data_IF_318457947831
#
_entry.id   IF_318457947831
#
_cell.length_a   1.000
_cell.length_b   1.000
_cell.length_c   1.000
_cell.angle_alpha   90.00
_cell.angle_beta   90.00
_cell.angle_gamma   90.00
#
_symmetry.space_group_name_H-M   'P 1'
#
loop_
_entity.id
_entity.type
_entity.pdbx_description
1 polymer ?
#
# COMPACT_ATOMS: atom_id res chain seq x y z
N UNK A 1 2.38 -9.51 4.35
CA UNK A 1 2.22 -8.12 4.21
C UNK A 1 1.21 -7.16 4.88
N UNK A 2 2.20 -5.68 5.45
CA UNK A 2 0.63 -5.13 5.96
C UNK A 2 -0.25 -4.49 4.52
N UNK A 3 -1.41 -4.64 5.10
CA UNK A 3 -2.75 -4.60 4.68
C UNK A 3 -3.80 -3.86 5.14
N UNK A 4 -4.23 -2.31 4.68
CA UNK A 4 -4.86 -1.16 5.75
C UNK A 4 -6.24 -1.12 4.86
N UNK A 5 -7.36 -0.66 5.17
CA UNK A 5 -9.14 -1.09 5.58
C UNK A 5 -9.12 0.78 5.26
N UNK A 6 -9.84 1.28 4.11
CA UNK A 6 -10.03 2.17 4.20
C UNK A 6 -11.32 2.55 4.36
N UNK A 7 -11.16 4.07 5.26
CA UNK A 7 -12.35 4.50 6.54
C UNK A 7 -13.01 5.76 5.87
N UNK A 8 -12.84 5.97 4.68
CA UNK A 8 -13.40 6.75 3.64
C UNK A 8 -13.61 6.80 2.76
N UNK A 9 -14.55 7.87 1.78
CA UNK A 9 -14.33 7.56 0.38
C UNK A 9 -14.98 6.58 -0.35
N UNK A 10 -15.26 6.63 -1.48
CA UNK A 10 -15.97 5.87 -2.57
C UNK A 10 -15.55 4.55 -2.33
N UNK A 11 -14.12 4.02 -1.87
CA UNK A 11 -13.86 2.74 -1.72
C UNK A 11 -13.83 2.32 -0.43
N UNK A 12 -14.66 3.24 0.63
CA UNK A 12 -14.63 2.77 2.17
C UNK A 12 -15.03 1.04 2.58
N UNK A 13 -13.88 0.59 2.96
CA UNK A 13 -14.38 -1.11 3.23
C UNK A 13 -13.22 -1.87 2.63
N UNK A 14 -12.57 -1.10 1.76
CA UNK A 14 -11.86 -2.12 0.47
C UNK A 14 -10.54 -1.77 1.40
N UNK A 15 -9.87 -2.60 0.84
CA UNK A 15 -8.19 -2.56 1.75
C UNK A 15 -7.11 -2.57 0.35
N UNK A 16 -6.16 -1.89 0.71
CA UNK A 16 -4.99 -1.45 -0.21
C UNK A 16 -3.86 -1.68 0.67
N UNK A 17 -2.17 -1.64 0.34
CA UNK A 17 -1.24 -1.29 0.79
C UNK A 17 -1.49 0.02 1.13
N UNK A 18 -0.52 0.29 1.95
CA UNK A 18 -0.49 1.78 2.35
C UNK A 18 0.39 2.51 1.21
N UNK A 19 0.27 3.72 1.24
CA UNK A 19 1.18 4.28 0.41
C UNK A 19 0.15 5.71 0.00
N UNK A 20 0.58 6.41 -0.95
CA UNK A 20 -0.32 7.63 -1.33
C UNK A 20 0.41 8.31 -2.50
N UNK A 21 -0.10 9.12 -2.93
CA UNK A 21 0.68 10.06 -4.17
C UNK A 21 1.48 10.80 -3.95
N UNK A 22 2.89 10.73 -5.08
CA UNK A 22 3.91 11.51 -5.21
C UNK A 22 3.48 12.89 -5.33
N UNK A 23 4.43 13.40 -4.44
CA UNK A 23 4.26 15.18 -4.87
C UNK A 23 5.33 16.04 -5.66
N UNK A 24 5.30 16.78 -5.74
CA UNK A 24 6.54 17.39 -7.07
C UNK A 24 7.32 17.30 -6.62
N UNK A 25 8.53 16.94 -7.23
CA UNK A 25 10.08 17.01 -6.70
C UNK A 25 10.80 15.47 -5.67
N UNK A 26 9.45 14.66 -5.21
CA UNK A 26 9.66 13.49 -4.59
C UNK A 26 10.29 12.27 -5.58
N UNK A 27 11.11 11.58 -5.06
CA UNK A 27 11.67 10.24 -5.59
C UNK A 27 10.20 9.25 -5.21
N UNK A 28 9.62 8.25 -6.53
CA UNK A 28 8.75 7.26 -5.43
C UNK A 28 9.17 6.57 -4.03
N UNK A 29 10.68 6.49 -3.16
CA UNK A 29 10.91 6.06 -1.91
C UNK A 29 10.81 6.97 -0.92
N UNK A 30 11.01 8.62 -1.84
CA UNK A 30 10.86 9.71 -0.55
C UNK A 30 9.35 9.79 -0.23
N UNK A 31 8.15 9.72 -1.19
CA UNK A 31 7.10 9.70 -1.47
C UNK A 31 6.39 8.24 -0.37
N UNK A 32 6.80 7.44 -0.55
CA UNK A 32 6.82 6.42 0.23
C UNK A 32 6.81 6.56 1.49
N UNK A 33 7.54 7.28 1.86
CA UNK A 33 8.35 7.21 3.14
C UNK A 33 7.62 7.94 4.22
N UNK A 34 7.11 9.12 3.31
CA UNK A 34 6.58 10.12 3.58
C UNK A 34 4.85 10.01 4.15
N UNK A 35 4.29 9.16 3.24
CA UNK A 35 2.72 8.59 3.44
C UNK A 35 3.21 7.50 4.55
N UNK A 36 3.80 6.39 4.71
CA UNK A 36 3.98 6.09 5.76
C UNK A 36 4.28 6.47 7.12
N UNK A 37 4.77 7.94 7.18
CA UNK A 37 4.59 8.64 8.46
C UNK A 37 3.76 9.48 8.45
N UNK A 38 2.48 9.73 7.29
CA UNK A 38 1.53 10.22 7.57
C UNK A 38 0.21 9.14 8.33
N UNK A 39 0.28 8.45 7.59
CA UNK A 39 -0.89 7.21 7.62
C UNK A 39 -0.62 6.06 8.73
N UNK A 40 0.47 6.21 8.63
CA UNK A 40 0.99 4.92 10.07
C UNK A 40 1.82 5.27 11.31
N UNK A 41 2.02 6.45 11.28
CA UNK A 41 3.27 7.11 12.43
C UNK A 41 4.52 6.05 12.37
N UNK A 42 5.01 5.72 11.05
CA UNK A 42 6.11 4.47 11.49
C UNK A 42 6.83 5.21 10.17
N UNK A 43 8.27 4.60 10.64
CA UNK A 43 9.44 4.79 9.82
C UNK A 43 9.72 3.63 9.33
N UNK A 44 9.96 3.83 7.82
CA UNK A 44 10.29 2.07 6.75
C UNK A 44 11.71 2.87 6.00
N UNK A 45 12.29 1.42 6.35
CA UNK A 45 13.48 1.40 5.26
C UNK A 45 12.71 0.48 3.51
N UNK A 46 12.98 1.80 2.49
CA UNK A 46 12.47 1.44 1.36
C UNK A 46 13.38 0.52 0.84
N UNK A 47 13.15 -0.75 0.51
CA UNK A 47 14.32 -1.44 -0.32
C UNK A 47 13.81 -2.22 -1.86
N UNK A 48 13.88 -3.10 -2.49
CA UNK A 48 13.59 -3.17 -3.79
C UNK A 48 12.37 -2.88 -4.75
N UNK A 49 12.30 -1.87 -5.58
CA UNK A 49 10.93 -2.31 -6.61
C UNK A 49 10.79 -3.75 -7.13
N UNK A 50 9.79 -3.86 -6.55
CA UNK A 50 9.00 -5.20 -7.16
C UNK A 50 7.88 -5.77 -8.34
N UNK A 51 7.26 -4.06 -8.73
CA UNK A 51 6.89 -3.88 -9.65
C UNK A 51 6.08 -2.59 -10.10
N UNK A 52 5.85 -2.42 -10.68
CA UNK A 52 5.12 -0.88 -11.16
C UNK A 52 3.68 -1.84 -12.19
N UNK A 53 2.38 -0.97 -11.58
CA UNK A 53 1.11 -1.68 -12.27
C UNK A 53 0.93 -0.33 -12.33
N UNK A 54 0.14 0.27 -13.66
CA UNK A 54 -1.04 0.55 -14.05
C UNK A 54 -1.96 0.50 -14.68
N UNK A 55 -3.22 1.11 -13.77
CA UNK A 55 -4.38 0.69 -13.55
C UNK A 55 -5.69 2.03 -14.20
N UNK A 56 -6.50 1.67 -14.68
CA UNK A 56 -7.60 2.54 -15.01
C UNK A 56 -8.94 2.36 -14.37
N UNK A 57 -8.88 3.34 -13.31
CA UNK A 57 -10.07 3.83 -12.70
C UNK A 57 -11.77 4.80 -13.70
N UNK A 58 -12.86 4.59 -12.90
CA UNK A 58 -13.67 5.29 -14.35
C UNK A 58 -12.88 7.57 -14.24
N UNK A 59 -12.42 7.53 -12.66
CA UNK A 59 -12.33 9.29 -13.02
C UNK A 59 -10.80 8.86 -13.01
N UNK A 60 -10.11 8.16 -12.86
CA UNK A 60 -8.38 8.30 -13.42
C UNK A 60 -7.73 7.45 -13.48
N UNK A 61 -6.58 7.63 -13.66
CA UNK A 61 -5.53 6.70 -14.14
C UNK A 61 -4.55 6.74 -13.20
N UNK A 62 -4.15 5.63 -12.75
CA UNK A 62 -3.05 5.06 -11.35
C UNK A 62 -1.73 4.55 -11.98
N UNK A 63 -0.92 5.13 -11.56
CA UNK A 63 0.64 4.41 -11.63
C UNK A 63 1.05 4.48 -10.02
N UNK A 64 1.26 2.94 -9.92
CA UNK A 64 1.53 2.64 -8.42
C UNK A 64 2.96 1.86 -9.09
N UNK A 65 3.80 2.66 -8.00
CA UNK A 65 5.34 1.57 -7.45
C UNK A 65 5.42 1.05 -6.45
N UNK A 66 5.67 -0.39 -6.88
CA UNK A 66 5.60 -1.36 -5.08
C UNK A 66 7.20 -1.73 -4.75
N UNK A 67 6.98 -1.59 -3.75
CA UNK A 67 8.28 -1.66 -2.97
C UNK A 67 8.78 -2.52 -1.70
N UNK A 68 9.67 -3.36 -1.71
CA UNK A 68 9.70 -4.48 -0.16
C UNK A 68 10.10 -2.94 0.41
N UNK A 69 9.61 -2.82 1.71
CA UNK A 69 9.92 -2.36 2.95
C UNK A 69 10.23 -2.90 4.28
N UNK A 70 10.94 -2.22 4.83
CA UNK A 70 11.48 -3.09 6.27
C UNK A 70 10.67 -1.68 7.49
N UNK A 71 10.15 -2.68 8.98
CA UNK A 71 9.55 -1.39 9.30
C UNK A 71 10.52 -1.23 10.39
N UNK A 72 11.30 -0.04 10.65
CA UNK A 72 12.04 0.30 11.39
C UNK A 72 11.62 0.86 12.56
N UNK A 73 10.32 1.31 12.93
CA UNK A 73 9.19 1.34 14.03
C UNK A 73 9.19 0.34 15.06
N UNK A 74 9.06 0.25 16.01
CA UNK A 74 8.33 -0.42 17.12
C UNK A 74 6.80 -0.67 16.77
N UNK A 75 6.29 0.51 16.17
CA UNK A 75 4.71 -0.16 16.46
C UNK A 75 4.23 1.03 15.54
N UNK A 76 3.17 1.05 14.84
CA UNK A 76 2.27 1.78 13.95
C UNK A 76 0.95 2.10 14.78
N UNK A 77 0.41 3.39 14.07
CA UNK A 77 -0.34 3.71 14.67
C UNK A 77 -1.82 4.01 13.11
N UNK A 78 -2.56 4.09 13.01
CA UNK A 78 -3.79 3.99 11.82
C UNK A 78 -4.00 5.00 12.42
N UNK A 79 -3.86 6.23 11.78
CA UNK A 79 -4.06 7.74 11.38
C UNK A 79 -5.67 7.99 10.39
N UNK A 80 -5.78 7.37 9.30
CA UNK A 80 -6.52 7.73 8.39
C UNK A 80 -7.79 6.35 7.81
N UNK A 81 -6.78 4.93 8.50
CA UNK A 81 -7.68 3.22 8.16
C UNK A 81 -8.38 3.25 8.93
N UNK A 82 -9.67 2.20 9.03
CA UNK A 82 -10.09 1.92 9.35
C UNK A 82 -10.06 0.81 10.62
N UNK A 83 -9.19 -0.08 9.57
CA UNK A 83 -8.27 -1.41 10.21
C UNK A 83 -7.45 -1.86 9.31
N UNK A 84 -6.54 -2.49 9.83
CA UNK A 84 -5.17 -3.30 9.58
C UNK A 84 -4.83 -4.41 9.71
N UNK A 85 -3.99 -5.18 8.53
CA UNK A 85 -3.55 -6.45 9.20
C UNK A 85 -2.36 -7.16 8.52
N UNK A 86 -1.84 -7.77 9.75
CA UNK A 86 -0.88 -8.96 8.76
C UNK A 86 -0.73 -9.70 7.75
N UNK A 87 -0.86 -9.86 7.13
CA UNK A 87 -1.10 -10.72 5.83
C UNK A 87 -0.18 -12.10 5.54
N UNK A 88 -0.25 -13.51 5.33
CA UNK A 88 0.56 -13.99 4.95
C UNK A 88 -0.08 -14.72 3.18
N UNK A 89 0.85 -15.81 2.57
CA UNK A 89 0.29 -15.82 1.53
C UNK A 89 -1.00 -16.70 1.86
N UNK A 90 -0.93 -17.28 2.97
CA UNK A 90 -2.72 -18.33 3.21
C UNK A 90 -3.55 -17.21 3.35
N UNK A 91 -3.80 -16.21 4.11
CA UNK A 91 -4.46 -15.15 4.36
C UNK A 91 -4.77 -13.54 3.39
N UNK A 92 -4.10 -13.94 2.46
CA UNK A 92 -3.98 -12.72 1.45
C UNK A 92 -5.35 -12.28 1.00
N UNK A 93 -6.44 -13.38 0.54
CA UNK A 93 -7.48 -13.45 -0.15
C UNK A 93 -8.33 -13.69 0.97
N UNK A 94 -7.91 -13.20 2.08
CA UNK A 94 -9.28 -13.09 3.24
C UNK A 94 -10.07 -11.40 2.90
N UNK A 95 -9.33 -10.27 2.37
CA UNK A 95 -9.84 -9.48 2.44
C UNK A 95 -10.60 -9.22 1.17
N UNK A 96 -10.99 -7.88 0.60
CA UNK A 96 -11.50 -7.70 -0.63
C UNK A 96 -10.54 -6.21 -0.87
N UNK A 97 -9.53 -6.64 -1.55
CA UNK A 97 -8.62 -5.78 -2.58
C UNK A 97 -8.99 -4.77 -3.22
N UNK A 98 -8.68 -3.30 -3.32
CA UNK A 98 -8.83 -2.23 -3.96
C UNK A 98 -8.55 -2.79 -5.76
N UNK A 99 -9.20 -2.83 -6.98
CA UNK A 99 -8.99 -3.19 -8.32
C UNK A 99 -6.94 -3.27 -8.67
N UNK A 100 -6.65 -1.82 -8.35
CA UNK A 100 -5.34 -1.89 -8.72
C UNK A 100 -4.48 -2.69 -7.53
N UNK A 101 -4.86 -3.02 -6.71
CA UNK A 101 -3.39 -3.66 -5.63
C UNK A 101 -3.66 -5.76 -5.83
N UNK A 102 -5.45 -5.87 -6.28
CA UNK A 102 -5.49 -7.37 -6.60
C UNK A 102 -3.81 -7.65 -7.77
N UNK A 103 -4.11 -6.19 -8.60
CA UNK A 103 -3.03 -6.39 -10.07
C UNK A 103 -1.78 -6.96 -9.12
N UNK A 104 -1.76 -5.87 -8.02
CA UNK A 104 -0.50 -5.98 -7.41
C UNK A 104 0.09 -7.63 -6.97
N UNK A 105 -1.06 -8.39 -6.23
CA UNK A 105 -0.86 -9.71 -5.66
C UNK A 105 -0.32 -11.19 -6.67
N UNK A 106 -1.00 -10.50 -7.80
CA UNK A 106 -1.05 -11.32 -9.24
C UNK A 106 0.71 -11.51 -9.51
N UNK A 107 1.21 -10.47 -9.82
CA UNK A 107 2.57 -10.02 -9.88
C UNK A 107 3.37 -10.49 -9.33
N UNK A 108 3.21 -10.52 -7.81
CA UNK A 108 4.06 -10.52 -6.68
C UNK A 108 4.28 -11.87 -6.63
N UNK A 109 3.34 -12.81 -6.83
CA UNK A 109 2.96 -13.99 -5.90
C UNK A 109 4.40 -15.14 -6.02
N UNK A 110 5.04 -15.16 -6.99
CA UNK A 110 6.56 -15.64 -7.16
C UNK A 110 7.20 -15.21 -5.95
N UNK A 111 6.90 -13.83 -5.32
CA UNK A 111 8.19 -13.42 -4.14
C UNK A 111 7.26 -13.50 -2.56
N UNK A 112 6.34 -14.45 -2.74
CA UNK A 112 5.51 -14.64 -1.50
C UNK A 112 5.80 -15.60 -0.65
#
# INVERSE_FOLDING_TARGET
MFATQRGYGEWQGWWEFPGGKMEAGESPQEALRREIKEELDADVSVGELLETVEWDYPNFHLTMHCFVCSLLSESLHLNEHEAAAWLSRETLRSVKWLPADVEVLERIDGVL
#
